data_IF_480227510484
#
_entry.id   IF_480227510484
#
_cell.length_a   1.000
_cell.length_b   1.000
_cell.length_c   1.000
_cell.angle_alpha   90.00
_cell.angle_beta   90.00
_cell.angle_gamma   90.00
#
_symmetry.space_group_name_H-M   'P 1'
#
loop_
_entity.id
_entity.type
_entity.pdbx_description
1 polymer ?
#
# COMPACT_ATOMS: atom_id res chain seq x y z
N UNK A 1 0.89 -12.18 33.03
CA UNK A 1 0.86 -12.39 32.00
C UNK A 1 1.09 -11.56 31.07
N UNK A 2 1.69 -11.83 30.00
CA UNK A 2 2.36 -10.87 28.84
C UNK A 2 1.14 -10.60 28.07
N UNK A 3 0.43 -9.16 27.55
CA UNK A 3 -0.66 -8.69 27.01
C UNK A 3 -0.11 -9.31 25.66
N UNK A 4 -1.50 -10.25 25.28
CA UNK A 4 -1.79 -10.38 24.02
C UNK A 4 -2.93 -9.52 23.13
N UNK A 5 -2.38 -8.72 23.18
CA UNK A 5 -3.71 -7.85 22.23
C UNK A 5 -2.73 -6.67 21.71
N UNK A 6 -3.32 -5.63 20.81
CA UNK A 6 -2.55 -5.21 19.80
C UNK A 6 -1.72 -3.95 20.40
N UNK A 7 -2.01 -3.55 21.50
CA UNK A 7 -0.97 -2.67 22.50
C UNK A 7 0.82 -3.36 22.26
N UNK A 8 0.45 -4.37 22.45
CA UNK A 8 1.92 -5.39 21.92
C UNK A 8 2.92 -5.11 20.79
N UNK A 9 2.12 -4.58 19.32
CA UNK A 9 2.63 -4.38 18.54
C UNK A 9 3.00 -2.76 18.37
N UNK A 10 2.15 -1.78 19.36
CA UNK A 10 2.62 -0.52 19.19
C UNK A 10 3.76 -0.23 20.29
N UNK A 11 3.98 -1.06 21.42
CA UNK A 11 4.76 -0.84 22.10
C UNK A 11 6.24 -1.64 21.85
N UNK A 12 6.41 -2.67 21.12
CA UNK A 12 7.37 -2.96 20.40
C UNK A 12 7.66 -2.36 18.57
N UNK A 13 7.09 -1.26 18.34
CA UNK A 13 7.43 -0.81 17.00
C UNK A 13 7.33 -1.55 16.00
N UNK A 14 6.19 -2.97 16.05
CA UNK A 14 5.81 -3.45 15.08
C UNK A 14 4.33 -3.58 14.18
N UNK A 15 4.19 -2.03 14.86
CA UNK A 15 2.61 -1.24 13.97
C UNK A 15 2.95 -1.04 12.80
N UNK A 16 1.97 -1.28 11.45
CA UNK A 16 2.09 -0.83 10.34
C UNK A 16 1.01 -0.03 9.69
N UNK A 17 0.10 0.27 10.89
CA UNK A 17 -0.94 1.04 10.92
C UNK A 17 -1.83 0.71 9.66
N UNK A 18 -2.18 -0.48 9.34
CA UNK A 18 -3.00 -1.09 8.84
C UNK A 18 -4.96 -1.14 8.85
N UNK A 19 -4.85 -1.04 10.09
CA UNK A 19 -5.91 -0.79 11.26
C UNK A 19 -7.37 -2.22 10.62
N UNK A 20 -6.94 -3.57 10.31
CA UNK A 20 -7.57 -4.28 10.40
C UNK A 20 -7.87 -5.11 11.60
N UNK A 21 -6.84 -4.91 12.93
CA UNK A 21 -7.02 -4.97 14.21
C UNK A 21 -8.52 -4.32 14.60
N UNK A 22 -9.25 -3.10 13.94
CA UNK A 22 -10.46 -2.47 14.89
C UNK A 22 -11.50 -3.53 13.97
N UNK A 23 -11.67 -3.91 13.00
CA UNK A 23 -12.80 -4.33 12.98
C UNK A 23 -12.57 -5.48 13.09
N UNK A 24 -11.24 -6.62 13.60
CA UNK A 24 -11.11 -7.53 14.38
C UNK A 24 -11.99 -7.71 15.68
N UNK A 25 -12.51 -6.84 16.39
CA UNK A 25 -12.31 -7.08 18.02
C UNK A 25 -13.62 -6.71 17.76
N UNK A 26 -14.59 -7.96 18.57
CA UNK A 26 -15.93 -7.85 18.59
C UNK A 26 -16.43 -7.13 19.30
N UNK A 27 -15.83 -6.13 20.53
CA UNK A 27 -15.88 -5.67 21.69
C UNK A 27 -16.06 -4.03 20.97
N UNK A 28 -15.18 -3.75 19.63
CA UNK A 28 -14.72 -2.74 19.24
C UNK A 28 -14.06 -1.44 20.59
N UNK A 29 -13.29 -2.73 21.00
CA UNK A 29 -12.42 -2.06 22.15
C UNK A 29 -11.24 -1.28 21.28
N UNK A 30 -11.01 -1.10 20.12
CA UNK A 30 -9.67 -0.80 19.57
C UNK A 30 -10.38 0.39 18.23
N UNK A 31 -9.05 1.96 18.85
CA UNK A 31 -9.68 2.66 17.58
C UNK A 31 -8.09 3.24 16.89
N UNK A 32 -8.78 3.16 15.72
CA UNK A 32 -7.29 3.66 14.80
C UNK A 32 -7.04 5.11 14.79
N UNK A 33 -6.47 5.38 15.15
CA UNK A 33 -5.99 6.98 15.02
C UNK A 33 -4.28 7.35 14.65
N UNK A 34 -4.17 8.36 13.83
CA UNK A 34 -2.90 9.11 13.39
C UNK A 34 -2.23 9.97 14.46
N UNK A 35 -0.92 8.58 14.95
CA UNK A 35 -0.18 9.01 15.77
C UNK A 35 1.15 9.39 15.33
N UNK A 36 2.17 10.25 15.84
CA UNK A 36 3.45 10.27 15.80
C UNK A 36 3.90 10.14 14.20
N UNK A 37 3.02 10.41 12.98
CA UNK A 37 3.43 10.18 11.71
C UNK A 37 3.02 9.11 11.04
N UNK A 38 1.83 8.48 11.46
CA UNK A 38 1.21 7.37 11.38
C UNK A 38 0.00 6.87 11.90
N UNK A 39 -0.51 5.63 11.37
CA UNK A 39 -1.77 5.30 11.94
C UNK A 39 -1.26 4.07 12.76
N UNK A 40 -1.99 4.02 14.06
CA UNK A 40 -1.90 3.26 15.15
C UNK A 40 -3.36 3.20 15.88
N UNK A 41 -3.62 1.74 16.62
CA UNK A 41 -4.58 1.64 17.12
C UNK A 41 -4.30 1.94 18.33
N UNK A 42 -5.48 2.31 19.32
CA UNK A 42 -5.84 2.76 20.81
C UNK A 42 -6.49 1.55 21.07
N UNK A 43 -6.45 0.59 22.39
CA UNK A 43 -6.92 -0.24 23.12
C UNK A 43 -8.06 0.37 23.97
N UNK A 44 -9.24 0.48 24.23
CA UNK A 44 -9.84 0.89 25.65
C UNK A 44 -9.60 -0.55 26.14
N UNK A 45 -9.34 -0.14 27.55
CA UNK A 45 -8.59 -1.33 28.36
C UNK A 45 -10.38 -1.63 29.33
N UNK A 46 -11.01 -0.56 29.25
CA UNK A 46 -11.73 -0.93 30.10
C UNK A 46 -12.84 -2.38 29.71
N UNK A 47 -13.32 -2.07 28.16
CA UNK A 47 -13.83 -3.11 27.61
C UNK A 47 -13.48 -3.75 27.01
N UNK A 48 -11.63 -3.90 26.96
CA UNK A 48 -10.79 -4.91 26.00
C UNK A 48 -10.74 -6.26 26.84
N UNK A 49 -11.57 -7.45 26.54
CA UNK A 49 -11.45 -8.99 26.88
C UNK A 49 -10.16 -9.42 26.77
N UNK A 50 -9.56 -8.88 26.83
CA UNK A 50 -8.08 -9.59 27.20
C UNK A 50 -7.47 -10.38 28.32
N UNK A 51 -7.87 -9.45 29.54
CA UNK A 51 -7.65 -10.36 30.48
C UNK A 51 -8.12 -11.84 31.24
N UNK A 52 -9.58 -11.93 30.02
CA UNK A 52 -10.47 -13.18 29.68
C UNK A 52 -9.91 -13.82 28.79
N UNK A 53 -8.78 -13.94 28.52
CA UNK A 53 -8.21 -14.69 27.32
C UNK A 53 -8.38 -14.41 25.78
N UNK A 54 -8.64 -13.27 25.29
CA UNK A 54 -9.18 -12.49 24.19
C UNK A 54 -7.97 -12.05 23.72
N UNK A 55 -7.35 -12.73 22.29
CA UNK A 55 -6.08 -12.52 21.65
C UNK A 55 -6.55 -12.11 20.39
N UNK A 56 -7.86 -12.10 19.66
CA UNK A 56 -8.08 -12.33 18.41
C UNK A 56 -7.25 -11.09 17.61
N UNK A 57 -7.01 -9.55 17.80
CA UNK A 57 -6.59 -8.48 17.08
C UNK A 57 -5.27 -9.33 17.47
N UNK A 58 -4.50 -9.64 17.66
CA UNK A 58 -3.45 -9.93 17.63
C UNK A 58 -2.86 -10.99 16.82
N UNK A 59 -3.65 -12.18 17.10
CA UNK A 59 -3.60 -13.26 16.12
C UNK A 59 -3.25 -12.88 14.48
N UNK A 60 -4.41 -12.04 14.26
CA UNK A 60 -4.61 -11.42 12.78
C UNK A 60 -3.39 -10.67 12.36
N UNK A 61 -2.50 -9.73 13.44
CA UNK A 61 -1.85 -8.91 13.20
C UNK A 61 -0.73 -9.16 12.43
N UNK A 62 -0.74 -8.67 10.76
CA UNK A 62 0.71 -9.13 9.91
C UNK A 62 1.91 -8.59 10.86
N UNK A 63 1.67 -7.48 11.49
CA UNK A 63 3.17 -7.17 12.61
C UNK A 63 3.75 -7.69 13.12
N UNK A 64 3.07 -8.96 14.12
CA UNK A 64 3.37 -9.80 15.05
C UNK A 64 4.58 -10.80 13.71
N UNK A 65 3.66 -11.11 12.91
CA UNK A 65 4.50 -12.25 11.47
C UNK A 65 3.30 -13.20 11.09
N UNK A 66 4.38 -13.85 9.84
CA UNK A 66 3.16 -14.03 9.06
C UNK A 66 3.62 -15.22 8.32
N UNK A 67 2.61 -16.36 8.42
CA UNK A 67 3.16 -17.75 7.55
C UNK A 67 3.13 -17.46 6.05
N UNK A 68 3.41 -17.08 5.08
CA UNK A 68 3.52 -16.73 4.05
C UNK A 68 3.12 -18.07 2.85
N UNK A 69 4.04 -18.58 3.41
CA UNK A 69 3.72 -20.26 2.23
C UNK A 69 2.23 -21.07 2.97
N UNK A 70 2.10 -21.13 3.77
CA UNK A 70 1.46 -22.04 4.53
C UNK A 70 -0.33 -21.50 4.22
N UNK A 71 -0.37 -19.81 4.27
CA UNK A 71 -1.31 -19.11 3.60
C UNK A 71 -1.36 -19.24 2.02
N UNK A 72 -0.60 -18.65 1.50
CA UNK A 72 -0.37 -19.10 0.08
C UNK A 72 -1.21 -20.31 -0.28
N UNK A 73 -0.38 -21.81 0.07
CA UNK A 73 -0.77 -23.11 -0.05
C UNK A 73 -2.45 -22.86 0.50
N UNK A 74 -2.83 -22.77 0.94
CA UNK A 74 -4.87 -22.51 1.55
C UNK A 74 -5.58 -21.64 0.53
N UNK A 75 -4.92 -21.03 -0.30
CA UNK A 75 -5.73 -19.84 -1.11
C UNK A 75 -5.43 -20.09 -2.87
N UNK A 76 -4.17 -20.65 -2.75
CA UNK A 76 -3.62 -20.93 -4.59
C UNK A 76 -3.19 -22.39 -4.75
N UNK A 77 -3.92 -23.58 -4.14
CA UNK A 77 -3.64 -25.13 -4.50
C UNK A 77 -4.62 -24.97 -5.77
N UNK A 78 -3.74 -24.96 -6.88
CA UNK A 78 -4.41 -25.14 -7.92
C UNK A 78 -3.26 -26.04 -8.91
N UNK A 79 -3.76 -26.71 -9.74
CA UNK A 79 -3.38 -27.25 -10.30
C UNK A 79 -2.41 -25.74 -11.72
N UNK A 80 -0.65 -26.30 -11.97
CA UNK A 80 -0.10 -25.54 -12.85
C UNK A 80 0.48 -24.17 -12.00
N UNK A 81 0.56 -23.87 -10.65
CA UNK A 81 1.28 -22.94 -10.21
C UNK A 81 2.11 -23.25 -9.31
N UNK A 82 3.35 -21.96 -9.95
CA UNK A 82 4.49 -22.10 -9.87
C UNK A 82 5.02 -21.27 -8.49
N UNK A 83 6.30 -21.40 -8.23
CA UNK A 83 7.23 -20.86 -6.79
C UNK A 83 8.15 -19.86 -7.53
N UNK A 84 8.43 -18.63 -6.89
CA UNK A 84 9.87 -18.65 -6.67
C UNK A 84 9.95 -17.74 -5.21
N UNK A 85 11.41 -17.58 -5.08
CA UNK A 85 11.47 -17.32 -3.69
C UNK A 85 11.36 -15.87 -3.45
N UNK A 86 11.21 -14.72 -4.37
CA UNK A 86 11.23 -13.48 -4.24
C UNK A 86 9.63 -12.67 -4.84
N UNK A 87 8.81 -13.44 -5.65
CA UNK A 87 7.69 -13.66 -5.85
C UNK A 87 6.46 -13.91 -5.32
N UNK A 88 7.08 -15.38 -5.07
CA UNK A 88 6.27 -16.21 -4.17
C UNK A 88 5.30 -17.14 -5.13
N UNK A 89 4.05 -17.23 -4.94
CA UNK A 89 3.48 -18.32 -6.12
C UNK A 89 2.99 -17.36 -7.10
N UNK A 90 2.75 -17.93 -8.39
CA UNK A 90 2.13 -17.40 -9.74
C UNK A 90 1.89 -17.83 -10.82
N UNK A 91 1.59 -17.73 -11.78
CA UNK A 91 0.88 -18.27 -12.93
C UNK A 91 1.98 -17.93 -13.83
N UNK A 92 1.41 -16.09 -14.54
CA UNK A 92 1.76 -15.38 -15.61
C UNK A 92 2.13 -13.98 -15.00
N UNK A 93 3.33 -13.92 -16.03
CA UNK A 93 3.93 -12.39 -15.74
C UNK A 93 3.37 -11.82 -17.10
N UNK A 94 3.05 -10.30 -17.07
CA UNK A 94 2.79 -9.37 -17.69
C UNK A 94 2.71 -8.32 -17.69
N UNK A 95 3.22 -7.21 -18.72
CA UNK A 95 3.36 -5.80 -18.95
C UNK A 95 1.55 -4.83 -20.00
N UNK A 96 1.09 -4.33 -19.57
CA UNK A 96 0.45 -3.55 -20.05
C UNK A 96 -0.04 -2.33 -19.53
N UNK A 97 -1.13 -1.58 -19.83
CA UNK A 97 -1.61 -0.14 -19.57
C UNK A 97 -3.07 0.09 -19.91
N UNK A 98 -3.65 0.66 -19.39
CA UNK A 98 -5.21 1.14 -20.07
C UNK A 98 -5.28 1.87 -21.52
N UNK A 99 -5.98 1.48 -22.20
CA UNK A 99 -6.18 1.89 -23.38
C UNK A 99 -7.21 3.10 -23.79
N UNK A 100 -7.41 3.60 -22.24
CA UNK A 100 -8.32 5.07 -22.43
C UNK A 100 -6.74 5.94 -21.96
N UNK A 101 -6.50 6.55 -22.97
CA UNK A 101 -5.33 7.67 -23.05
C UNK A 101 -5.55 8.59 -21.60
N UNK A 102 -6.65 8.84 -21.23
CA UNK A 102 -6.91 10.00 -19.95
C UNK A 102 -6.69 8.93 -18.68
N UNK A 103 -7.45 7.86 -18.32
CA UNK A 103 -6.82 6.81 -17.09
C UNK A 103 -4.95 6.31 -17.40
N UNK A 104 -4.59 6.62 -18.82
CA UNK A 104 -3.38 6.13 -18.85
C UNK A 104 -2.23 7.53 -18.06
N UNK A 105 -2.57 8.70 -18.98
CA UNK A 105 -2.04 9.82 -18.10
C UNK A 105 -2.00 10.10 -16.98
N UNK A 106 -3.07 9.74 -16.41
CA UNK A 106 -3.08 10.31 -15.37
C UNK A 106 -3.14 9.25 -13.93
N UNK A 107 -2.61 7.93 -14.18
CA UNK A 107 -2.44 7.11 -13.38
C UNK A 107 -0.76 7.17 -13.48
N UNK A 108 -0.35 6.56 -12.37
CA UNK A 108 1.29 6.46 -12.06
C UNK A 108 2.36 5.95 -12.93
N UNK A 109 1.46 4.55 -13.39
CA UNK A 109 2.02 3.82 -13.92
C UNK A 109 1.27 3.07 -14.92
N UNK A 110 0.55 3.36 -16.03
CA UNK A 110 -0.22 3.34 -17.25
C UNK A 110 -1.75 2.48 -17.01
N UNK A 111 -2.13 2.99 -15.28
CA UNK A 111 -3.58 2.73 -15.36
C UNK A 111 -4.15 1.34 -15.57
N UNK A 112 -2.98 0.24 -15.03
CA UNK A 112 -4.28 -0.87 -15.09
C UNK A 112 -4.76 -1.47 -13.83
N UNK A 113 -4.85 -0.96 -12.95
CA UNK A 113 -4.92 -1.21 -12.04
C UNK A 113 -6.22 -0.92 -12.00
N UNK A 114 -6.84 0.33 -12.38
CA UNK A 114 -7.72 1.15 -12.51
C UNK A 114 -8.75 0.69 -13.17
N UNK A 115 -8.03 0.49 -14.52
CA UNK A 115 -9.02 -0.52 -16.20
C UNK A 115 -9.16 -1.49 -15.33
N UNK A 116 -8.75 -1.98 -15.30
CA UNK A 116 -8.97 -3.58 -14.60
C UNK A 116 -10.02 -3.65 -13.70
N UNK A 117 -10.38 -3.10 -12.78
CA UNK A 117 -11.24 -2.55 -11.71
C UNK A 117 -12.64 -2.37 -12.74
N UNK A 118 -12.43 -1.30 -13.25
CA UNK A 118 -13.43 -0.50 -14.22
C UNK A 118 -14.48 -1.44 -15.25
N UNK A 119 -13.31 -1.98 -15.54
CA UNK A 119 -13.87 -3.46 -16.00
C UNK A 119 -14.69 -4.77 -15.43
N UNK A 120 -14.30 -4.80 -14.56
CA UNK A 120 -15.22 -5.83 -13.60
C UNK A 120 -16.28 -5.35 -12.98
N UNK A 121 -16.43 -3.76 -13.03
CA UNK A 121 -17.69 -2.94 -12.00
C UNK A 121 -18.78 -3.29 -13.20
N UNK A 122 -18.21 -2.67 -14.88
CA UNK A 122 -19.18 -2.90 -16.05
C UNK A 122 -19.22 -4.20 -16.28
N UNK A 123 -19.19 -5.22 -16.18
CA UNK A 123 -19.31 -6.71 -16.53
C UNK A 123 -20.22 -6.94 -15.29
N UNK A 124 -20.26 -6.78 -14.39
CA UNK A 124 -20.68 -6.60 -13.12
C UNK A 124 -20.43 -8.07 -12.22
N UNK A 125 -19.03 -8.35 -12.12
CA UNK A 125 -18.01 -9.24 -11.48
C UNK A 125 -18.12 -9.00 -10.42
N UNK A 126 -18.26 -7.68 -10.19
CA UNK A 126 -18.10 -6.98 -8.78
C UNK A 126 -18.77 -6.15 -7.93
N UNK A 127 -19.33 -6.15 -7.15
CA UNK A 127 -20.33 -4.80 -6.78
C UNK A 127 -19.80 -3.44 -6.24
N UNK A 128 -18.64 -3.57 -5.85
CA UNK A 128 -17.46 -2.39 -5.96
C UNK A 128 -16.36 -3.31 -5.42
N UNK A 129 -15.43 -1.92 -5.59
CA UNK A 129 -13.98 -2.19 -5.13
C UNK A 129 -13.18 -1.36 -3.82
N UNK A 130 -12.57 -1.73 -3.07
CA UNK A 130 -12.06 -0.86 -1.92
C UNK A 130 -10.78 -0.35 -2.57
N UNK A 131 -11.04 1.19 -2.50
CA UNK A 131 -10.19 2.02 -3.14
C UNK A 131 -9.58 2.62 -1.95
N UNK A 132 -8.06 3.88 -2.39
CA UNK A 132 -8.14 4.42 -1.57
C UNK A 132 -7.62 6.14 -1.62
N UNK A 133 -8.74 7.32 -1.47
CA UNK A 133 -8.69 8.37 -1.98
C UNK A 133 -7.60 9.54 -1.39
N UNK A 134 -7.46 11.01 -1.52
CA UNK A 134 -7.02 11.73 -0.78
C UNK A 134 -8.68 12.23 -0.26
N UNK A 135 -8.46 12.82 1.09
CA UNK A 135 -9.73 13.55 1.74
C UNK A 135 -10.50 15.19 1.05
N UNK A 136 -11.37 15.17 0.42
CA UNK A 136 -11.86 16.35 -0.19
C UNK A 136 -11.50 17.32 0.86
N UNK A 137 -11.46 17.20 2.45
CA UNK A 137 -12.06 18.26 3.26
C UNK A 137 -10.04 18.47 3.54
N UNK A 138 -9.66 17.62 3.72
CA UNK A 138 -7.92 17.75 4.26
C UNK A 138 -7.24 16.61 3.19
N UNK A 139 -6.64 17.25 1.86
CA UNK A 139 -6.06 16.48 1.15
C UNK A 139 -4.81 16.08 0.86
N UNK A 140 -4.28 15.82 2.52
CA UNK A 140 -3.13 15.31 3.20
C UNK A 140 -3.73 13.81 3.80
N UNK A 141 -5.05 13.97 4.32
CA UNK A 141 -5.10 12.87 4.57
C UNK A 141 -5.87 11.53 3.75
N UNK A 142 -5.89 10.61 3.61
CA UNK A 142 -5.81 9.44 3.04
C UNK A 142 -7.48 8.49 3.52
N UNK A 143 -8.27 8.72 2.57
CA UNK A 143 -9.57 7.69 3.08
C UNK A 143 -9.70 6.33 2.19
N UNK A 144 -10.17 5.30 3.27
CA UNK A 144 -10.27 3.96 2.26
C UNK A 144 -12.27 4.04 1.79
N UNK A 145 -12.48 3.51 1.02
CA UNK A 145 -13.81 3.48 0.58
C UNK A 145 -14.27 2.49 -0.18
N UNK A 146 -15.39 2.42 -0.81
CA UNK A 146 -16.18 1.50 -2.11
C UNK A 146 -16.33 2.35 -2.95
N UNK A 147 -15.74 2.28 -3.96
CA UNK A 147 -16.01 2.49 -5.39
C UNK A 147 -16.50 1.73 -5.76
N UNK A 148 -18.00 1.80 -6.69
CA UNK A 148 -18.80 1.26 -7.21
C UNK A 148 -18.79 1.66 -8.68
N UNK A 149 -18.51 3.07 -9.27
CA UNK A 149 -18.40 3.13 -11.06
C UNK A 149 -16.99 3.50 -11.44
N UNK A 150 -17.18 4.06 -12.56
CA UNK A 150 -15.34 4.21 -12.71
C UNK A 150 -15.39 5.41 -12.48
N UNK A 151 -16.13 6.70 -12.36
CA UNK A 151 -15.62 7.95 -11.40
C UNK A 151 -15.04 7.85 -9.82
N UNK A 152 -15.69 6.91 -9.63
CA UNK A 152 -15.41 6.97 -7.88
C UNK A 152 -13.94 5.89 -7.95
N UNK A 153 -13.84 5.28 -9.30
CA UNK A 153 -12.46 4.02 -9.52
C UNK A 153 -11.41 5.37 -9.57
N UNK A 154 -12.00 6.40 -10.64
CA UNK A 154 -10.65 7.07 -11.24
C UNK A 154 -10.49 8.57 -9.66
N UNK A 155 -11.59 8.81 -8.71
CA UNK A 155 -11.30 9.39 -7.83
C UNK A 155 -9.83 8.76 -6.87
N UNK A 156 -9.57 7.28 -7.02
CA UNK A 156 -8.50 6.79 -6.16
C UNK A 156 -7.55 7.03 -6.85
N UNK A 157 -7.46 6.99 -7.97
CA UNK A 157 -6.27 6.83 -9.23
C UNK A 157 -4.66 7.83 -8.45
N UNK A 158 -4.26 7.08 -9.26
CA UNK A 158 -2.00 7.60 -8.78
C UNK A 158 -1.60 6.89 -7.15
N UNK A 159 -0.61 7.09 -6.80
CA UNK A 159 0.30 6.36 -5.82
C UNK A 159 -0.14 7.61 -4.51
N UNK A 160 -0.47 6.99 -3.35
CA UNK A 160 -0.44 7.83 -1.94
C UNK A 160 1.17 7.42 -1.05
N UNK A 161 2.06 8.37 -1.53
CA UNK A 161 3.42 8.51 -0.15
C UNK A 161 2.94 8.67 1.27
N UNK A 162 1.58 8.03 1.93
CA UNK A 162 1.22 8.49 3.08
C UNK A 162 0.75 7.26 3.60
N UNK A 163 0.60 7.28 5.09
CA UNK A 163 -0.22 5.88 5.59
C UNK A 163 -1.53 5.61 5.10
N UNK A 164 -1.83 4.81 4.94
CA UNK A 164 -3.22 4.21 4.62
C UNK A 164 -3.55 3.24 6.03
N UNK A 165 -4.62 3.74 5.90
CA UNK A 165 -5.64 2.73 7.05
C UNK A 165 -6.64 1.30 6.30
N UNK A 166 -6.89 0.63 6.50
CA UNK A 166 -7.81 -0.65 6.35
C UNK A 166 -9.17 -0.32 7.66
N UNK A 167 -9.46 0.42 8.87
CA UNK A 167 -10.09 0.31 9.83
C UNK A 167 -11.26 0.92 9.29
N UNK A 168 -12.49 -0.31 9.58
CA UNK A 168 -14.01 0.04 9.09
C UNK A 168 -14.19 -0.74 8.26
N UNK A 169 -13.17 -0.99 7.46
CA UNK A 169 -13.86 -1.47 5.92
C UNK A 169 -14.28 -2.92 5.96
N UNK A 170 -13.96 -3.91 6.83
CA UNK A 170 -14.94 -5.05 7.30
C UNK A 170 -16.27 -4.84 7.22
N UNK A 171 -16.62 -3.95 8.70
CA UNK A 171 -17.67 -4.03 8.79
C UNK A 171 -18.34 -2.94 7.78
N UNK A 172 -17.93 -2.34 6.70
CA UNK A 172 -18.68 -1.27 5.73
C UNK A 172 -19.27 -2.75 4.84
N UNK A 173 -18.45 -4.04 4.42
CA UNK A 173 -18.74 -4.86 3.53
C UNK A 173 -19.29 -6.12 4.18
N UNK A 174 -18.85 -6.50 5.17
CA UNK A 174 -20.09 -7.78 5.99
C UNK A 174 -21.53 -7.82 5.54
N UNK A 175 -21.96 -6.29 5.58
CA UNK A 175 -23.58 -6.99 5.59
C UNK A 175 -24.30 -6.23 4.18
N UNK A 176 -23.32 -5.43 2.99
CA UNK A 176 -23.92 -5.48 2.33
C UNK A 176 -23.82 -6.46 1.09
N UNK A 177 -24.72 -7.20 -0.21
CA UNK A 177 -24.79 -7.65 -1.11
C UNK A 177 -23.46 -7.33 -1.94
N UNK A 178 -23.46 -8.61 -2.82
CA UNK A 178 -21.99 -8.99 -3.82
C UNK A 178 -20.75 -9.53 -3.06
N UNK A 179 -19.72 -9.46 -4.63
CA UNK A 179 -18.26 -9.43 -4.47
C UNK A 179 -17.77 -8.13 -3.89
N UNK A 180 -16.44 -8.27 -3.63
CA UNK A 180 -15.45 -6.69 -3.39
C UNK A 180 -14.22 -7.29 -3.76
N UNK A 181 -13.42 -6.64 -4.60
CA UNK A 181 -12.39 -6.16 -4.70
C UNK A 181 -11.39 -5.35 -3.61
N UNK A 182 -10.70 -5.86 -3.24
CA UNK A 182 -9.87 -4.89 -1.89
C UNK A 182 -8.21 -4.66 -2.92
N UNK A 183 -8.13 -3.29 -3.09
CA UNK A 183 -7.04 -3.24 -3.32
C UNK A 183 -6.15 -2.59 -2.14
N UNK A 184 -5.19 -3.20 -2.00
CA UNK A 184 -4.00 -3.13 -0.87
C UNK A 184 -2.52 -3.40 -1.33
N UNK A 185 -1.67 -2.61 -0.16
CA UNK A 185 -0.12 -3.15 -0.11
C UNK A 185 -0.03 -4.61 0.53
N UNK A 186 1.23 -5.17 0.39
CA UNK A 186 1.17 -6.46 1.40
C UNK A 186 0.75 -6.54 2.61
N UNK A 187 1.06 -5.85 3.53
CA UNK A 187 0.36 -5.46 4.76
C UNK A 187 -1.02 -5.93 5.09
N UNK A 188 -1.32 -5.04 4.19
CA UNK A 188 -2.90 -4.77 4.49
C UNK A 188 -3.11 -6.88 3.80
N UNK A 189 -2.99 -6.82 2.91
CA UNK A 189 -3.45 -8.06 2.43
C UNK A 189 -3.18 -9.27 3.30
N UNK A 190 -2.09 -8.90 3.92
CA UNK A 190 -1.28 -9.98 4.93
C UNK A 190 -2.63 -10.22 6.30
N UNK A 191 -3.23 -8.73 6.36
CA UNK A 191 -4.06 -8.78 8.06
C UNK A 191 -5.20 -9.66 7.13
N UNK A 192 -5.73 -9.39 6.03
CA UNK A 192 -7.19 -9.37 6.04
C UNK A 192 -7.26 -11.19 5.46
N UNK A 193 -5.82 -11.78 4.71
CA UNK A 193 -6.09 -13.54 4.89
C UNK A 193 -5.89 -13.45 6.16
N UNK A 194 -5.38 -13.32 6.81
CA UNK A 194 -5.07 -14.06 8.91
C UNK A 194 -6.95 -13.49 9.36
N UNK A 195 -6.95 -12.78 8.74
CA UNK A 195 -8.85 -12.32 9.35
C UNK A 195 -9.47 -13.68 8.73
N UNK A 196 -9.17 -13.39 7.36
CA UNK A 196 -10.48 -14.69 6.25
C UNK A 196 -10.21 -16.15 7.45
N UNK A 197 -9.51 -16.37 7.69
CA UNK A 197 -9.22 -17.52 8.92
C UNK A 197 -9.89 -18.07 9.93
N UNK A 198 -10.67 -16.31 10.59
CA UNK A 198 -11.27 -16.50 11.17
C UNK A 198 -12.54 -15.99 11.26
N UNK A 199 -12.77 -15.12 10.15
CA UNK A 199 -13.95 -14.77 9.52
C UNK A 199 -14.69 -15.49 8.46
N UNK A 200 -15.33 -16.04 8.26
CA UNK A 200 -16.14 -16.70 7.32
C UNK A 200 -16.99 -15.88 6.47
N UNK A 201 -18.37 -15.17 7.05
CA UNK A 201 -18.53 -14.06 6.39
C UNK A 201 -17.86 -12.81 5.72
N UNK A 202 -16.72 -12.17 6.54
CA UNK A 202 -16.08 -11.75 5.95
C UNK A 202 -14.98 -12.19 4.42
N UNK A 203 -14.81 -13.22 4.41
CA UNK A 203 -14.09 -14.56 3.09
C UNK A 203 -15.14 -14.37 2.08
N UNK A 204 -16.13 -14.45 2.28
CA UNK A 204 -17.16 -14.93 1.50
C UNK A 204 -17.54 -13.42 0.65
N UNK A 205 -17.57 -12.64 1.35
CA UNK A 205 -17.26 -11.21 0.63
C UNK A 205 -16.66 -10.50 -0.64
N UNK A 206 -15.46 -11.64 -0.41
CA UNK A 206 -14.13 -11.02 -1.46
C UNK A 206 -14.08 -11.63 -2.71
N UNK A 207 -14.02 -11.06 -3.83
CA UNK A 207 -13.76 -11.17 -4.69
C UNK A 207 -12.42 -11.98 -5.03
N UNK A 208 -11.59 -11.38 -5.00
CA UNK A 208 -10.15 -11.02 -4.83
C UNK A 208 -9.57 -9.96 -4.46
N UNK A 209 -8.23 -9.92 -3.94
CA UNK A 209 -7.19 -9.19 -3.39
C UNK A 209 -6.09 -8.86 -4.39
N UNK A 210 -6.31 -7.17 -5.08
CA UNK A 210 -5.40 -6.63 -5.90
C UNK A 210 -4.28 -5.72 -4.90
N UNK A 211 -3.17 -6.59 -5.49
CA UNK A 211 -1.92 -6.72 -4.48
C UNK A 211 -1.32 -5.10 -5.32
N UNK A 212 -0.22 -4.09 -4.60
CA UNK A 212 0.47 -2.93 -5.36
C UNK A 212 1.64 -3.44 -4.58
N UNK A 213 2.99 -3.50 -5.70
CA UNK A 213 3.95 -3.41 -4.78
C UNK A 213 4.37 -2.74 -3.89
N UNK A 214 5.16 -3.02 -3.50
CA UNK A 214 5.20 -2.18 -2.16
C UNK A 214 7.21 -2.11 -2.14
N UNK A 215 7.46 -1.03 -1.83
CA UNK A 215 9.58 -0.86 -1.34
C UNK A 215 9.18 -0.84 0.12
N UNK A 216 8.79 -0.09 0.52
CA UNK A 216 8.33 0.86 1.83
C UNK A 216 7.46 1.92 2.06
N UNK A 217 6.77 1.92 3.58
CA UNK A 217 5.70 2.60 3.94
C UNK A 217 6.43 4.09 3.94
N UNK A 218 5.79 4.69 3.83
CA UNK A 218 6.02 6.70 4.40
C UNK A 218 5.31 6.76 5.50
N UNK A 219 6.12 7.79 6.33
CA UNK A 219 5.12 8.75 7.30
C UNK A 219 4.28 9.79 7.05
N UNK A 220 3.66 10.42 7.62
CA UNK A 220 2.97 11.68 7.21
C UNK A 220 4.04 12.83 7.25
N UNK A 221 5.27 12.63 7.62
CA UNK A 221 6.15 13.87 7.59
C UNK A 221 6.89 13.98 6.30
N UNK A 222 6.82 12.59 5.49
CA UNK A 222 7.02 13.27 4.25
C UNK A 222 6.22 14.88 3.76
N UNK A 223 4.76 14.45 4.29
CA UNK A 223 4.28 15.82 2.95
C UNK A 223 4.55 16.80 3.89
N UNK A 224 4.41 16.63 5.50
CA UNK A 224 4.67 17.66 6.18
C UNK A 224 6.11 18.42 5.65
N UNK A 225 6.88 17.72 5.58
CA UNK A 225 8.63 18.45 5.28
C UNK A 225 8.09 18.90 3.96
N UNK A 226 7.45 18.48 2.83
CA UNK A 226 7.49 18.65 1.43
C UNK A 226 6.72 19.70 1.27
N UNK A 227 5.49 19.69 2.17
CA UNK A 227 5.23 21.47 2.21
C UNK A 227 5.38 22.92 2.81
N UNK A 228 6.40 22.56 4.11
CA UNK A 228 7.18 23.23 5.13
C UNK A 228 8.66 23.55 3.93
N UNK A 229 9.26 22.72 3.26
CA UNK A 229 10.42 23.16 2.08
C UNK A 229 9.88 24.22 1.21
N UNK A 230 8.50 23.99 1.15
CA UNK A 230 7.70 24.96 -0.49
C UNK A 230 7.05 26.03 0.09
N UNK A 231 7.24 26.09 1.54
CA UNK A 231 6.20 27.34 2.01
C UNK A 231 5.05 27.78 1.78
N UNK A 232 4.29 26.05 1.95
CA UNK A 232 3.12 25.91 1.33
C UNK A 232 2.23 25.83 2.67
N UNK A 233 1.28 26.40 3.30
CA UNK A 233 0.23 25.99 4.25
C UNK A 233 -0.63 24.81 3.92
N UNK A 234 -1.44 24.17 5.24
CA UNK A 234 -2.17 23.02 4.34
C UNK A 234 -3.50 23.81 4.11
N UNK A 235 -4.21 24.29 4.76
CA UNK A 235 -5.27 25.68 4.16
C UNK A 235 -5.17 26.13 3.37
N UNK A 236 -4.26 25.96 2.75
CA UNK A 236 -4.15 26.96 1.20
C UNK A 236 -4.01 25.83 0.40
N UNK A 237 -4.31 24.01 0.24
CA UNK A 237 -4.00 23.43 -0.55
C UNK A 237 -5.20 23.50 -1.27
N UNK A 238 -5.34 23.25 -2.70
CA UNK A 238 -6.70 22.83 -3.11
C UNK A 238 -6.31 21.22 -4.04
N UNK A 239 -5.44 21.22 -4.22
CA UNK A 239 -4.84 20.17 -4.74
C UNK A 239 -3.98 19.35 -4.40
N UNK A 240 -3.32 17.81 -4.34
CA UNK A 240 -2.38 17.54 -3.74
C UNK A 240 -2.10 15.77 -4.51
N UNK A 241 -1.17 15.60 -5.11
CA UNK A 241 -1.28 14.49 -5.86
C UNK A 241 0.78 13.92 -5.97
N UNK A 242 1.13 12.56 -5.32
CA UNK A 242 2.57 12.34 -5.27
C UNK A 242 3.10 12.00 -6.45
N UNK A 243 2.59 12.03 -7.61
CA UNK A 243 2.72 11.58 -8.37
C UNK A 243 2.03 12.01 -9.80
N UNK A 244 1.55 12.66 -10.01
CA UNK A 244 0.94 13.04 -11.76
C UNK A 244 1.45 13.52 -13.08
N UNK A 245 0.60 13.36 -14.08
CA UNK A 245 0.98 13.69 -15.63
C UNK A 245 2.20 12.67 -15.62
N UNK A 246 2.00 11.62 -16.18
CA UNK A 246 2.78 10.62 -17.32
C UNK A 246 3.40 9.87 -15.82
N UNK A 247 4.34 9.14 -16.51
CA UNK A 247 5.32 8.15 -15.74
C UNK A 247 6.82 8.40 -15.82
N UNK A 248 7.64 8.93 -15.24
CA UNK A 248 7.36 8.47 -13.32
C UNK A 248 6.26 9.75 -12.18
N UNK A 249 5.80 10.41 -13.48
CA UNK A 249 5.76 11.69 -12.77
C UNK A 249 5.85 12.87 -12.09
N UNK A 250 5.23 13.86 -11.69
CA UNK A 250 5.47 14.92 -10.94
C UNK A 250 5.03 14.81 -9.46
N UNK A 251 5.57 15.47 -8.56
CA UNK A 251 4.96 16.01 -7.33
C UNK A 251 3.57 17.04 -7.86
N UNK A 252 2.58 17.31 -7.57
CA UNK A 252 1.68 18.77 -8.21
C UNK A 252 0.73 18.78 -6.85
N UNK A 253 1.30 19.74 -6.68
CA UNK A 253 0.75 21.04 -5.39
C UNK A 253 -0.42 22.28 -6.06
N UNK A 254 -1.72 22.70 -5.91
CA UNK A 254 -2.40 23.68 -6.18
C UNK A 254 -2.44 24.27 -4.65
N UNK A 255 -2.55 25.55 -4.78
CA UNK A 255 -2.81 26.02 -3.57
C UNK A 255 -2.89 27.65 -3.81
N UNK A 256 -3.57 28.25 -2.74
CA UNK A 256 -3.98 29.57 -3.07
C UNK A 256 -2.91 30.46 -2.05
N UNK A 257 -2.21 31.63 -2.94
CA UNK A 257 -1.50 32.57 -2.54
C UNK A 257 -2.09 33.11 -0.95
N UNK A 258 -0.98 33.31 0.28
CA UNK A 258 -1.82 34.33 1.57
C UNK A 258 -1.88 35.70 0.88
N UNK A 259 -1.28 36.02 -0.05
CA UNK A 259 -1.23 38.40 -0.51
C UNK A 259 -2.03 38.04 -1.25
N UNK A 260 -3.08 37.21 -1.85
CA UNK A 260 -4.12 37.60 -2.65
C UNK A 260 -5.78 37.60 -2.05
N UNK A 261 -5.57 37.32 -0.54
CA UNK A 261 -6.75 37.41 0.73
C UNK A 261 -6.63 38.81 1.44
N UNK A 262 -5.45 39.02 1.28
CA UNK A 262 -5.36 40.85 1.65
C UNK A 262 -5.88 42.35 0.84
N UNK A 263 -5.94 42.12 -0.84
CA UNK A 263 -6.26 42.66 -1.63
C UNK A 263 -7.60 43.18 -1.80
N UNK A 264 -8.75 42.02 -1.93
CA UNK A 264 -9.75 42.34 -2.25
C UNK A 264 -10.75 42.74 -1.32
N UNK A 265 -10.62 43.60 -0.46
CA UNK A 265 -12.48 44.72 -1.01
C UNK A 265 -13.06 44.64 -1.83
N UNK A 266 -14.10 43.57 -2.60
CA UNK A 266 -14.96 44.43 -3.92
C UNK A 266 -14.46 43.63 -5.05
N UNK A 267 -14.23 42.28 -5.22
CA UNK A 267 -14.15 41.69 -6.74
C UNK A 267 -14.50 40.14 -6.93
N UNK A 268 -15.29 39.87 -6.91
CA UNK A 268 -16.23 38.10 -7.12
C UNK A 268 -14.70 37.54 -7.43
N UNK A 269 -14.92 36.51 -6.46
CA UNK A 269 -14.15 35.02 -6.29
C UNK A 269 -13.25 34.46 -7.56
N UNK A 270 -12.40 35.04 -8.00
CA UNK A 270 -11.22 34.61 -8.70
C UNK A 270 -9.89 33.95 -7.77
N UNK A 271 -10.20 33.34 -7.10
CA UNK A 271 -8.58 32.74 -6.05
C UNK A 271 -8.01 32.34 -7.45
N UNK A 272 -6.76 33.51 -7.23
CA UNK A 272 -5.68 32.47 -8.00
C UNK A 272 -5.11 31.09 -7.68
N UNK A 273 -5.13 30.42 -7.85
CA UNK A 273 -4.58 29.23 -7.90
C UNK A 273 -3.29 28.95 -8.51
N UNK A 274 -2.00 28.75 -7.15
CA UNK A 274 -0.82 28.62 -8.47
C UNK A 274 -0.11 27.06 -8.01
N UNK A 275 0.63 26.59 -9.56
CA UNK A 275 0.27 25.09 -9.30
C UNK A 275 2.05 25.39 -9.70
N UNK A 276 2.25 24.06 -8.66
CA UNK A 276 4.24 23.49 -8.42
C UNK A 276 4.24 22.17 -9.00
N UNK A 277 4.45 21.95 -10.05
CA UNK A 277 5.50 20.73 -9.73
C UNK A 277 6.86 20.57 -9.71
N UNK A 278 6.95 19.33 -9.07
CA UNK A 278 8.27 18.95 -8.47
C UNK A 278 8.36 17.44 -9.38
N UNK A 279 9.78 16.72 -9.88
CA UNK A 279 9.92 15.79 -10.88
C UNK A 279 10.52 14.94 -9.34
N UNK A 280 9.72 13.72 -10.17
CA UNK A 280 9.52 12.28 -8.96
C UNK A 280 11.12 12.17 -8.79
N UNK A 281 11.98 12.19 -9.46
CA UNK A 281 13.26 12.24 -8.30
C UNK A 281 13.84 12.91 -7.35
N UNK A 282 13.76 14.30 -8.20
CA UNK A 282 14.36 15.77 -6.98
C UNK A 282 13.43 15.59 -5.44
N UNK A 283 12.27 15.15 -5.55
CA UNK A 283 11.47 15.11 -4.05
C UNK A 283 11.29 13.49 -3.67
N UNK A 284 11.13 13.02 -4.49
CA UNK A 284 10.80 11.36 -3.82
C UNK A 284 12.04 10.56 -3.64
N UNK A 285 12.83 10.21 -4.52
CA UNK A 285 14.19 9.35 -4.37
C UNK A 285 15.44 10.05 -3.94
N UNK A 286 14.97 11.04 -3.89
CA UNK A 286 15.56 11.82 -2.82
C UNK A 286 15.26 11.90 -1.50
N UNK A 287 14.34 11.89 -0.98
CA UNK A 287 13.29 11.99 0.34
C UNK A 287 12.78 11.21 1.27
N UNK A 288 12.42 9.69 0.38
CA UNK A 288 11.89 8.58 0.71
C UNK A 288 12.61 7.96 1.75
N UNK A 289 13.92 8.04 2.34
CA UNK A 289 14.53 6.75 2.96
C UNK A 289 14.50 7.75 4.15
N UNK A 290 14.65 8.75 4.68
CA UNK A 290 14.40 9.82 5.78
C UNK A 290 13.02 9.36 6.61
N UNK A 291 11.94 8.87 5.75
CA UNK A 291 10.45 9.00 5.85
C UNK A 291 9.69 7.67 5.82
N UNK A 292 10.49 6.53 6.56
CA UNK A 292 10.37 4.97 6.28
C UNK A 292 9.94 4.56 7.81
N UNK A 293 8.48 4.22 7.30
CA UNK A 293 7.84 3.53 9.06
C UNK A 293 8.73 2.78 9.07
N UNK A 294 8.79 2.13 10.76
CA UNK A 294 9.70 1.59 11.07
C UNK A 294 9.68 -0.16 10.99
N UNK A 295 8.64 -0.73 11.10
CA UNK A 295 8.14 -2.05 10.96
C UNK A 295 8.69 -2.40 9.31
N UNK A 296 8.57 -1.89 8.36
CA UNK A 296 9.32 -1.88 7.03
C UNK A 296 10.47 -2.29 7.10
N UNK A 297 11.20 -1.95 8.49
CA UNK A 297 12.57 -2.67 7.87
C UNK A 297 12.63 -3.57 8.09
N UNK A 298 11.63 -4.45 8.79
CA UNK A 298 11.20 -6.15 8.74
C UNK A 298 10.61 -6.73 8.31
N UNK A 299 10.39 -6.00 6.96
CA UNK A 299 8.96 -7.05 5.61
C UNK A 299 9.71 -7.48 5.14
N UNK A 300 9.51 -8.99 4.30
CA UNK A 300 9.36 -9.49 3.44
C UNK A 300 9.13 -9.59 2.24
N UNK A 301 8.15 -9.31 2.04
CA UNK A 301 7.14 -9.14 1.20
C UNK A 301 7.26 -7.80 -0.01
N UNK A 302 7.69 -8.01 -1.09
CA UNK A 302 7.62 -6.83 -2.33
C UNK A 302 6.43 -6.68 -2.66
N UNK A 303 6.36 -8.15 -3.52
CA UNK A 303 5.37 -8.29 -4.54
C UNK A 303 3.60 -8.49 -4.44
N UNK A 304 3.56 -8.55 -2.85
CA UNK A 304 2.01 -8.73 -2.58
C UNK A 304 1.90 -10.43 -2.89
N UNK A 305 2.51 -11.29 -2.26
CA UNK A 305 2.39 -12.53 -2.83
C UNK A 305 1.29 -13.05 -1.76
N UNK A 306 0.63 -12.85 -1.00
CA UNK A 306 -0.88 -13.21 -0.94
C UNK A 306 -1.66 -12.63 -1.26
N UNK A 307 -1.77 -11.50 -2.30
CA UNK A 307 -2.70 -11.06 -3.35
C UNK A 307 -2.86 -12.29 -4.22
N UNK A 308 -4.48 -12.34 -4.60
CA UNK A 308 -4.42 -12.78 -6.24
C UNK A 308 -4.46 -12.47 -7.72
N UNK A 309 -4.18 -11.12 -7.20
CA UNK A 309 -3.17 -10.63 -8.48
C UNK A 309 -2.32 -9.58 -7.97
N UNK A 310 -0.98 -9.45 -8.71
CA UNK A 310 -0.57 -7.71 -8.27
C UNK A 310 0.05 -7.09 -9.35
N UNK A 311 0.41 -5.60 -8.92
CA UNK A 311 0.47 -4.91 -9.82
C UNK A 311 1.54 -3.42 -9.27
N UNK A 312 2.40 -3.30 -10.34
CA UNK A 312 3.50 -2.08 -10.31
C UNK A 312 4.08 -1.76 -10.83
N UNK A 313 5.25 -0.55 -11.00
CA UNK A 313 5.74 -0.54 -11.92
C UNK A 313 6.66 -1.52 -13.18
N UNK A 314 7.16 -1.02 -14.26
CA UNK A 314 8.14 -1.99 -14.88
C UNK A 314 9.27 -0.90 -14.75
N UNK A 315 10.46 -0.83 -15.07
CA UNK A 315 11.99 -0.30 -15.24
C UNK A 315 12.73 -1.51 -15.70
N UNK A 316 12.52 -1.67 -17.11
CA UNK A 316 13.35 -2.74 -17.74
C UNK A 316 13.32 -2.19 -18.69
N UNK A 317 14.58 -2.57 -19.63
CA UNK A 317 14.67 -2.04 -21.40
C UNK A 317 13.92 -1.23 -21.91
N UNK A 318 13.56 -1.19 -22.91
CA UNK A 318 12.50 -0.55 -23.90
C UNK A 318 10.88 0.37 -23.07
N UNK A 319 10.73 -0.44 -22.09
CA UNK A 319 9.43 0.26 -20.95
C UNK A 319 10.14 1.39 -20.36
N UNK A 320 11.54 1.72 -19.83
CA UNK A 320 11.44 2.33 -19.57
C UNK A 320 11.60 3.71 -20.18
N UNK A 321 11.55 4.05 -21.32
CA UNK A 321 11.31 5.34 -21.90
C UNK A 321 10.03 5.64 -22.31
N UNK A 322 9.05 4.98 -21.57
CA UNK A 322 7.53 4.79 -21.71
C UNK A 322 7.31 5.93 -21.01
N UNK A 323 6.58 7.27 -21.36
CA UNK A 323 6.50 8.49 -20.52
C UNK A 323 4.81 8.61 -20.05
N UNK A 324 4.06 7.90 -20.50
CA UNK A 324 3.02 7.43 -20.05
C UNK A 324 2.64 6.63 -19.22
N UNK A 325 3.52 5.41 -18.79
CA UNK A 325 3.43 4.43 -18.15
C UNK A 325 2.86 3.14 -18.43
N UNK A 326 3.50 1.71 -18.20
CA UNK A 326 3.80 0.46 -18.16
C UNK A 326 3.43 -0.01 -17.19
N UNK A 327 2.59 -0.70 -16.24
CA UNK A 327 2.32 -1.51 -15.35
C UNK A 327 3.05 -3.06 -15.60
N UNK A 328 3.71 -3.56 -14.75
CA UNK A 328 3.68 -5.06 -14.60
C UNK A 328 2.74 -5.56 -13.48
N UNK A 329 2.39 -7.18 -13.99
CA UNK A 329 1.19 -7.98 -12.82
C UNK A 329 1.96 -9.32 -13.29
N UNK A 330 1.39 -9.88 -11.97
CA UNK A 330 1.77 -10.81 -11.28
C UNK A 330 0.14 -12.01 -11.21
N UNK A 331 0.15 -12.65 -12.30
CA UNK A 331 -1.20 -13.44 -11.65
C UNK A 331 -0.88 -14.69 -10.93
N UNK A 332 -1.29 -14.93 -10.06
CA UNK A 332 -1.93 -16.11 -9.29
C UNK A 332 -3.38 -17.12 -9.45
N UNK A 333 -4.52 -16.38 -9.58
CA UNK A 333 -5.72 -17.12 -9.86
C UNK A 333 -5.65 -17.11 -11.27
N UNK A 334 -6.20 -18.38 -12.18
CA UNK A 334 -6.90 -18.83 -13.28
C UNK A 334 -7.78 -17.87 -13.77
N UNK A 335 -8.98 -18.08 -12.81
CA UNK A 335 -10.12 -16.93 -13.24
C UNK A 335 -9.48 -15.40 -13.52
N UNK A 336 -8.85 -14.73 -12.54
CA UNK A 336 -8.30 -13.59 -12.80
C UNK A 336 -7.34 -13.59 -13.95
N UNK A 337 -6.71 -14.50 -14.07
CA UNK A 337 -5.62 -14.82 -15.66
C UNK A 337 -6.58 -14.75 -17.04
N UNK A 338 -7.80 -15.62 -16.95
CA UNK A 338 -8.88 -15.63 -17.58
C UNK A 338 -9.44 -14.08 -17.54
N UNK A 339 -9.57 -13.26 -17.09
CA UNK A 339 -10.65 -12.31 -17.15
C UNK A 339 -9.73 -11.09 -17.63
N UNK A 340 -8.28 -11.08 -17.46
CA UNK A 340 -7.58 -10.16 -17.93
C UNK A 340 -6.98 -10.12 -19.30
N UNK A 341 -7.45 -11.43 -19.89
CA UNK A 341 -6.94 -12.14 -21.53
C UNK A 341 -8.22 -11.43 -21.98
N UNK A 342 -9.75 -11.66 -21.26
CA UNK A 342 -10.92 -11.18 -22.14
C UNK A 342 -11.09 -9.35 -21.78
N UNK A 343 -10.62 -8.84 -20.92
CA UNK A 343 -10.45 -7.41 -20.75
C UNK A 343 -9.46 -6.62 -22.14
N UNK A 344 -8.52 -7.68 -22.35
CA UNK A 344 -7.56 -6.74 -23.05
C UNK A 344 -8.21 -7.67 -24.61
N UNK A 345 -9.10 -8.04 -24.62
CA UNK A 345 -9.82 -8.73 -26.19
C UNK A 345 -11.15 -7.78 -26.54
N UNK A 346 -11.62 -7.02 -25.44
CA UNK A 346 -12.53 -6.51 -25.64
C UNK A 346 -12.24 -5.01 -25.41
N UNK A 347 -10.43 -4.57 -25.30
CA UNK A 347 -10.03 -3.34 -25.58
C UNK A 347 -9.46 -2.51 -24.57
N UNK A 348 -9.83 -3.07 -23.97
CA UNK A 348 -10.21 -2.06 -22.02
C UNK A 348 -8.43 -1.72 -21.59
N UNK A 349 -7.71 -3.08 -22.26
CA UNK A 349 -6.38 -2.92 -21.65
C UNK A 349 -5.41 -3.55 -22.91
N UNK A 350 -3.80 -3.05 -23.02
CA UNK A 350 -3.03 -3.89 -23.46
C UNK A 350 -2.26 -4.81 -22.58
N UNK A 351 -2.13 -5.83 -22.96
CA UNK A 351 -1.34 -7.43 -22.29
C UNK A 351 -0.34 -7.75 -22.91
N UNK A 352 1.05 -7.75 -22.80
CA UNK A 352 1.93 -9.05 -23.26
C UNK A 352 2.56 -9.58 -22.18
N UNK A 353 2.93 -10.33 -22.45
CA UNK A 353 3.73 -11.82 -21.50
C UNK A 353 5.00 -11.30 -21.60
N UNK A 354 5.85 -11.30 -20.07
CA UNK A 354 7.05 -10.80 -19.41
C UNK A 354 7.80 -12.12 -19.07
N UNK A 355 9.12 -12.04 -19.09
CA UNK A 355 9.56 -13.14 -18.57
C UNK A 355 9.85 -12.89 -16.77
N UNK A 356 9.88 -13.84 -16.15
CA UNK A 356 10.35 -13.82 -14.87
C UNK A 356 11.68 -13.19 -14.62
N UNK A 357 12.65 -13.12 -15.04
CA UNK A 357 14.05 -12.51 -15.27
C UNK A 357 13.85 -10.80 -15.40
N UNK A 358 13.23 -10.60 -16.59
CA UNK A 358 12.86 -9.52 -16.80
C UNK A 358 12.20 -8.67 -15.39
N UNK A 359 10.76 -9.01 -14.91
CA UNK A 359 10.46 -8.83 -13.63
C UNK A 359 11.35 -8.29 -12.77
N UNK A 360 11.69 -9.45 -12.37
CA UNK A 360 12.88 -9.79 -11.37
C UNK A 360 14.12 -8.44 -11.26
N UNK A 361 14.89 -8.28 -12.60
CA UNK A 361 15.30 -7.42 -12.77
C UNK A 361 15.17 -6.01 -13.07
N UNK A 362 14.10 -5.20 -12.85
CA UNK A 362 12.67 -3.68 -12.77
C UNK A 362 12.73 -4.21 -11.39
N UNK A 363 12.67 -5.10 -10.49
CA UNK A 363 12.08 -5.12 -9.04
C UNK A 363 13.49 -5.15 -8.29
N UNK A 364 14.62 -5.20 -7.88
CA UNK A 364 15.75 -5.23 -7.51
C UNK A 364 15.61 -4.94 -5.69
N UNK A 365 14.65 -4.55 -5.20
CA UNK A 365 14.03 -4.22 -3.83
C UNK A 365 13.85 -5.29 -3.26
N UNK A 366 12.94 -6.33 -4.25
CA UNK A 366 12.86 -7.54 -3.70
C UNK A 366 13.94 -8.08 -3.30
N UNK A 367 15.04 -8.49 -3.46
CA UNK A 367 16.24 -8.98 -3.03
C UNK A 367 16.59 -8.28 -1.60
N UNK A 368 16.30 -7.08 -1.34
CA UNK A 368 16.67 -6.40 -0.07
C UNK A 368 15.46 -6.69 0.71
N UNK A 369 13.99 -7.24 0.46
CA UNK A 369 13.27 -7.77 1.25
C UNK A 369 13.55 -9.01 1.65
N UNK A 370 14.21 -9.84 0.83
CA UNK A 370 14.41 -11.17 1.07
C UNK A 370 15.97 -11.79 1.81
N UNK A 371 16.75 -10.68 1.79
CA UNK A 371 17.85 -11.01 1.78
C UNK A 371 18.60 -10.21 3.20
N UNK A 372 18.32 -8.55 2.88
CA UNK A 372 19.07 -7.59 4.21
C UNK A 372 17.90 -7.70 5.23
N UNK A 373 16.16 -7.81 4.70
CA UNK A 373 15.80 -7.19 5.77
C UNK A 373 15.74 -8.75 7.17
N UNK A 374 15.74 -10.23 6.42
CA UNK A 374 15.89 -11.04 7.24
C UNK A 374 17.22 -10.95 8.08
N UNK A 375 18.10 -10.82 8.16
CA UNK A 375 19.53 -10.48 8.53
C UNK A 375 19.49 -8.85 9.57
N UNK A 376 18.65 -8.05 9.47
CA UNK A 376 18.25 -7.40 10.00
C UNK A 376 17.93 -7.41 11.30
N UNK A 377 16.52 -8.44 11.23
CA UNK A 377 15.62 -9.42 12.01
C UNK A 377 16.42 -10.02 12.83
N UNK A 378 17.37 -10.80 11.90
CA UNK A 378 18.54 -11.28 13.38
C UNK A 378 19.46 -10.29 13.99
N UNK A 379 19.85 -9.53 13.85
CA UNK A 379 20.37 -8.74 14.62
C UNK A 379 19.54 -8.36 15.09
N UNK A 380 18.44 -7.21 15.16
CA UNK A 380 17.78 -7.35 16.36
C UNK A 380 17.33 -8.46 17.50
N UNK A 381 17.16 -9.64 17.05
CA UNK A 381 16.58 -10.58 17.82
C UNK A 381 17.77 -10.92 18.82
N UNK A 382 19.06 -10.82 18.48
CA UNK A 382 20.37 -10.82 19.32
C UNK A 382 20.67 -9.66 20.03
N UNK A 383 20.03 -8.84 19.87
CA UNK A 383 20.03 -7.38 20.67
C UNK A 383 18.56 -7.33 21.73
N UNK A 384 17.99 -8.31 21.68
CA UNK A 384 16.74 -8.81 22.92
C UNK A 384 15.26 -7.98 22.32
N UNK A 385 15.56 -7.35 21.07
CA UNK A 385 14.40 -6.30 20.68
C UNK A 385 13.02 -8.11 19.91
N UNK A 386 11.78 -7.32 20.02
CA UNK A 386 10.94 -8.33 19.88
C UNK A 386 10.71 -8.09 17.91
N UNK A 387 10.38 -8.90 17.38
CA UNK A 387 10.24 -8.77 16.07
C UNK A 387 9.27 -9.69 15.40
N UNK A 388 9.11 -9.15 14.15
CA UNK A 388 8.12 -10.35 13.38
C UNK A 388 8.54 -11.69 13.35
N UNK A 389 7.80 -12.82 13.13
CA UNK A 389 8.22 -14.28 12.98
C UNK A 389 7.69 -14.40 11.31
N UNK A 390 8.20 -14.79 10.64
CA UNK A 390 8.17 -15.79 9.55
C UNK A 390 8.66 -16.71 9.49
N UNK A 391 7.92 -17.68 9.02
CA UNK A 391 8.18 -19.39 9.23
C UNK A 391 8.71 -19.60 7.81
N UNK A 392 10.19 -19.05 7.64
CA UNK A 392 10.64 -19.03 6.51
C UNK A 392 12.66 -19.07 6.68
N UNK A 393 12.98 -19.74 6.23
CA UNK A 393 14.31 -19.53 6.13
C UNK A 393 14.73 -18.69 4.86
N UNK A 394 15.59 -17.92 5.35
CA UNK A 394 16.34 -16.69 4.26
C UNK A 394 17.44 -16.62 3.90
N UNK A 395 18.01 -16.90 2.94
CA UNK A 395 19.65 -16.52 2.56
C UNK A 395 19.90 -14.90 2.80
N UNK A 396 20.31 -14.87 4.05
CA UNK A 396 20.64 -13.77 4.14
C UNK A 396 22.24 -12.75 3.95
N UNK A 397 22.10 -11.38 3.53
CA UNK A 397 23.55 -11.55 3.56
C UNK A 397 24.25 -11.14 4.89
N UNK A 398 25.00 -10.54 4.91
CA UNK A 398 26.57 -11.04 5.85
C UNK A 398 25.89 -10.00 6.59
N UNK A 399 26.23 -10.15 8.21
CA UNK A 399 25.89 -9.35 9.29
C UNK A 399 26.55 -7.73 9.13
N UNK A 400 27.61 -7.63 8.86
CA UNK A 400 28.25 -6.49 8.50
C UNK A 400 27.75 -5.45 7.22
N UNK A 401 27.20 -5.94 6.69
CA UNK A 401 26.18 -5.43 5.59
C UNK A 401 24.94 -5.12 5.84
N UNK A 402 24.01 -5.95 6.70
CA UNK A 402 23.01 -5.59 7.04
C UNK A 402 23.42 -4.40 8.30
N UNK A 403 24.17 -4.63 9.09
CA UNK A 403 24.43 -3.70 10.54
C UNK A 403 24.41 -2.02 9.19
N UNK A 404 25.69 -2.04 8.22
CA UNK A 404 25.53 -0.98 7.66
C UNK A 404 24.32 -0.34 7.53
N UNK A 405 23.43 -1.25 6.20
CA UNK A 405 22.19 -0.67 5.91
C UNK A 405 21.47 -0.08 7.41
N UNK A 406 21.67 -0.91 8.46
CA UNK A 406 21.04 -0.14 9.39
C UNK A 406 20.70 0.73 9.56
N UNK A 407 21.54 1.04 10.32
CA UNK A 407 23.17 2.34 10.72
C UNK A 407 22.34 3.59 9.88
N UNK A 408 22.62 3.34 8.41
CA UNK A 408 21.97 4.30 7.83
C UNK A 408 20.98 4.48 7.71
N UNK A 409 19.99 3.29 7.22
CA UNK A 409 18.63 3.73 7.56
C UNK A 409 17.93 4.67 8.86
N UNK A 410 18.60 3.92 10.15
CA UNK A 410 18.11 4.49 11.38
C UNK A 410 18.35 6.34 11.33
N UNK A 411 19.47 6.62 10.74
CA UNK A 411 20.30 8.00 10.94
C UNK A 411 19.22 8.81 10.27
N UNK A 412 19.13 8.41 8.80
CA UNK A 412 18.09 9.12 8.33
C UNK A 412 16.38 8.83 8.68
N UNK A 413 16.05 7.92 8.83
CA UNK A 413 14.42 8.08 9.50
C UNK A 413 15.00 9.18 11.21
N UNK A 414 15.95 9.24 11.72
CA UNK A 414 15.91 10.30 13.04
C UNK A 414 16.14 11.43 12.50
N UNK A 415 16.57 12.14 11.04
CA UNK A 415 16.28 13.07 10.49
C UNK A 415 15.51 13.35 10.43
N UNK A 416 14.61 12.81 9.59
CA UNK A 416 13.56 12.84 9.07
C UNK A 416 11.94 12.98 9.66
N UNK A 417 12.21 12.38 10.99
CA UNK A 417 11.17 12.61 12.20
C UNK A 417 11.67 13.65 12.82
N UNK A 418 12.74 14.19 12.92
CA UNK A 418 13.23 15.68 13.58
C UNK A 418 13.07 17.01 12.77
N UNK A 419 12.77 16.92 11.02
CA UNK A 419 13.18 17.98 10.81
C UNK A 419 11.81 18.27 9.75
N UNK A 420 10.68 17.47 10.45
CA UNK A 420 9.44 17.88 9.88
C UNK A 420 8.36 18.04 11.20
N UNK A 421 9.12 18.17 12.53
CA UNK A 421 8.34 19.14 13.44
C UNK A 421 9.39 20.48 13.06
#
# INVERSE_FOLDING_TARGET
MEKKNISYTVENDLCLGCGICQDACPLHAIEVKAIKGTFSPIVNEEICANGKGCHRCFDICPGVGINLKQIAKNNFNQDNINYDTYIGHYRSFYVGHSTDKEIRYHCTSGGMTSQFIIYLLEKKIIEGAIVTKFNNKNPLMVNTFIARNKEEVLSAKGSKYAPVTMAGIVDSIKNKDGKFVIVGLPCHIHGFRKLELIDKKFKQKIFAYFGLYCSCGRTFYLTDYTLKNNCISRDQLTYFAYRDNGCMGNLHIQYVEKNSLSRIHNISENKFVTSLQIPYQKYYLTLRSFFNVHRCLYCIDHFAELSDISFGDIHFGKYIEDKLGINSVVTRRNDLDNLLREAKDEGYITLDEVSKSNLLSSQKYAMVKKHTNPAIIKIYRTLGFKTPQYNEIFKTVSTAKAMKSLMIKKVQMFIGSHKSL
#
